data_IF_004801245531
#
_entry.id   IF_004801245531
#
_cell.length_a   1.000
_cell.length_b   1.000
_cell.length_c   1.000
_cell.angle_alpha   90.00
_cell.angle_beta   90.00
_cell.angle_gamma   90.00
#
_symmetry.space_group_name_H-M   'P 1'
#
loop_
_entity.id
_entity.type
_entity.pdbx_description
1 polymer ?
#
# COMPACT_ATOMS: atom_id res chain seq x y z
N UNK A 1 17.73 -2.13 22.81
CA UNK A 1 16.93 -1.29 22.01
C UNK A 1 15.61 -1.29 22.07
N UNK A 2 15.33 0.09 23.28
CA UNK A 2 14.29 0.10 23.21
C UNK A 2 13.55 1.12 22.27
N UNK A 3 13.10 0.80 21.21
CA UNK A 3 12.38 1.40 19.78
C UNK A 3 11.31 1.95 20.06
N UNK A 4 11.00 2.67 20.95
CA UNK A 4 9.81 3.91 21.27
C UNK A 4 8.96 4.46 19.62
N UNK A 5 8.71 3.23 19.39
CA UNK A 5 7.24 3.56 18.75
C UNK A 5 5.97 2.80 19.30
N UNK A 6 5.68 3.18 19.89
CA UNK A 6 4.34 2.43 20.88
C UNK A 6 2.99 2.49 20.15
N UNK A 7 2.89 2.56 18.64
CA UNK A 7 1.89 2.86 17.96
C UNK A 7 1.02 2.23 18.66
N UNK A 8 -0.22 3.10 19.51
CA UNK A 8 -1.02 2.31 20.13
C UNK A 8 -2.17 1.89 19.35
N UNK A 9 -3.21 1.25 19.50
CA UNK A 9 -4.51 0.29 18.70
C UNK A 9 -5.51 1.03 17.54
N UNK A 10 -5.08 2.32 18.43
CA UNK A 10 -6.35 3.70 17.62
C UNK A 10 -5.14 4.04 16.40
N UNK A 11 -4.01 3.99 16.53
CA UNK A 11 -3.07 4.30 16.03
C UNK A 11 -2.95 3.55 14.47
N UNK A 12 -2.44 2.05 15.00
CA UNK A 12 -2.33 0.84 14.22
C UNK A 12 -3.79 0.89 13.18
N UNK A 13 -4.62 1.23 13.72
CA UNK A 13 -6.10 1.25 12.95
C UNK A 13 -6.31 2.37 11.84
N UNK A 14 -5.70 3.56 12.36
CA UNK A 14 -5.63 4.70 11.43
C UNK A 14 -4.83 4.40 9.93
N UNK A 15 -3.52 3.48 10.29
CA UNK A 15 -2.30 3.68 9.42
C UNK A 15 -3.03 1.94 8.46
N UNK A 16 -3.97 1.32 9.28
CA UNK A 16 -4.49 0.52 8.66
C UNK A 16 -5.26 0.93 7.61
N UNK A 17 -6.43 1.70 8.08
CA UNK A 17 -7.50 2.38 7.26
C UNK A 17 -6.93 3.57 6.04
N UNK A 18 -5.69 4.01 5.96
CA UNK A 18 -5.04 4.71 5.19
C UNK A 18 -4.69 3.56 3.91
N UNK A 19 -3.56 2.40 4.15
CA UNK A 19 -3.11 1.58 3.52
C UNK A 19 -4.70 1.28 2.67
N UNK A 20 -6.10 0.56 3.18
CA UNK A 20 -7.14 -0.01 2.58
C UNK A 20 -7.33 1.06 1.46
N UNK A 21 -7.47 2.42 1.81
CA UNK A 21 -8.30 3.32 1.12
C UNK A 21 -7.12 3.49 -0.02
N UNK A 22 -6.00 3.31 0.04
CA UNK A 22 -4.75 3.35 -1.14
C UNK A 22 -5.00 2.11 -1.70
N UNK A 23 -5.35 1.07 -1.59
CA UNK A 23 -5.40 -0.30 -1.76
C UNK A 23 -6.73 -0.26 -3.11
N UNK A 24 -7.66 -0.15 -2.15
CA UNK A 24 -8.80 -0.09 -3.29
C UNK A 24 -9.05 0.89 -3.82
N UNK A 25 -8.49 2.11 -3.92
CA UNK A 25 -8.42 3.43 -4.95
C UNK A 25 -7.44 2.62 -5.98
N UNK A 26 -6.39 1.99 -5.96
CA UNK A 26 -5.68 1.74 -7.17
C UNK A 26 -6.40 0.67 -7.29
N UNK A 27 -7.03 -0.14 -7.13
CA UNK A 27 -8.03 -1.42 -7.40
C UNK A 27 -8.94 -0.75 -8.48
N UNK A 28 -9.23 -0.03 -7.64
CA UNK A 28 -10.95 0.92 -8.56
C UNK A 28 -9.94 1.63 -10.08
N UNK A 29 -8.95 1.95 -10.10
CA UNK A 29 -8.51 2.54 -11.36
C UNK A 29 -7.70 1.62 -12.41
N UNK A 30 -7.13 0.26 -11.83
CA UNK A 30 -6.53 -0.46 -12.31
C UNK A 30 -6.61 -0.77 -13.80
N UNK A 31 -8.08 -0.68 -14.23
CA UNK A 31 -8.21 -0.96 -15.73
C UNK A 31 -8.10 0.28 -16.35
N UNK A 32 -8.72 1.24 -15.70
CA UNK A 32 -8.15 2.68 -16.72
C UNK A 32 -6.64 3.01 -16.96
N UNK A 33 -5.27 2.54 -15.74
CA UNK A 33 -4.13 2.90 -15.54
C UNK A 33 -3.36 1.59 -17.20
N UNK A 34 -3.90 0.70 -17.18
CA UNK A 34 -3.88 -0.63 -18.14
C UNK A 34 -4.22 -0.22 -19.60
N UNK A 35 -5.45 0.75 -19.65
CA UNK A 35 -5.56 1.69 -21.00
C UNK A 35 -4.83 2.60 -21.37
N UNK A 36 -3.64 2.99 -20.43
CA UNK A 36 -2.94 4.33 -20.49
C UNK A 36 -1.69 3.50 -21.31
N UNK A 37 -1.87 2.04 -21.42
CA UNK A 37 -0.31 1.46 -21.63
C UNK A 37 -0.68 1.27 -23.29
N UNK A 38 -1.61 1.13 -23.75
CA UNK A 38 -2.22 1.53 -25.33
C UNK A 38 -2.05 2.11 -26.05
N UNK A 39 -1.76 1.69 -27.38
CA UNK A 39 -1.06 3.04 -28.19
C UNK A 39 -2.77 3.63 -28.73
N UNK A 40 -2.68 4.96 -28.56
CA UNK A 40 -4.02 5.52 -28.92
C UNK A 40 -4.45 5.77 -30.41
N UNK A 41 -5.62 5.87 -31.17
CA UNK A 41 -5.83 6.11 -32.75
C UNK A 41 -5.64 7.34 -32.78
N UNK A 42 -4.89 7.82 -33.15
CA UNK A 42 -5.19 9.52 -33.38
C UNK A 42 -4.92 10.17 -34.65
N UNK A 43 -5.10 9.24 -35.68
CA UNK A 43 -4.89 9.39 -36.92
C UNK A 43 -4.00 9.07 -37.98
N UNK A 44 -3.91 8.74 -38.91
CA UNK A 44 -2.85 8.32 -40.10
C UNK A 44 -1.75 9.09 -40.32
N UNK A 45 -1.17 10.29 -39.75
CA UNK A 45 -0.25 11.14 -40.02
C UNK A 45 0.84 10.97 -38.97
N UNK A 46 2.31 10.70 -39.81
CA UNK A 46 3.68 10.60 -38.96
C UNK A 46 3.45 11.15 -37.68
N UNK A 47 2.97 12.10 -37.51
CA UNK A 47 2.98 12.92 -36.11
C UNK A 47 2.05 12.59 -35.25
N UNK A 48 0.83 12.12 -35.79
CA UNK A 48 -0.28 11.36 -34.52
C UNK A 48 0.35 10.08 -34.39
N UNK A 49 1.34 9.62 -35.16
CA UNK A 49 1.86 7.81 -35.02
C UNK A 49 2.96 8.05 -33.56
N UNK A 50 3.95 9.56 -33.69
CA UNK A 50 4.67 9.51 -32.78
C UNK A 50 3.92 10.17 -31.50
N UNK A 51 3.38 10.97 -31.64
CA UNK A 51 2.46 11.11 -30.40
C UNK A 51 1.65 10.08 -29.27
N UNK A 52 1.30 9.24 -30.25
CA UNK A 52 0.83 7.62 -30.14
C UNK A 52 1.92 7.22 -29.20
N UNK A 53 2.93 6.76 -29.94
CA UNK A 53 3.89 6.41 -29.64
C UNK A 53 4.49 6.50 -28.02
N UNK A 54 4.82 8.31 -28.10
CA UNK A 54 5.22 8.95 -26.70
C UNK A 54 4.28 8.74 -25.69
N UNK A 55 2.74 8.86 -26.09
CA UNK A 55 1.88 8.18 -24.85
C UNK A 55 2.45 6.90 -24.41
N UNK A 56 2.20 5.55 -24.99
CA UNK A 56 2.58 4.74 -24.22
C UNK A 56 4.18 4.57 -23.64
N UNK A 57 5.01 5.18 -24.28
CA UNK A 57 6.58 5.69 -23.57
C UNK A 57 5.96 5.75 -22.36
N UNK A 58 5.34 6.67 -22.33
CA UNK A 58 5.48 7.97 -20.80
C UNK A 58 4.39 7.03 -19.76
N UNK A 59 3.46 6.12 -20.45
CA UNK A 59 2.54 5.84 -19.38
C UNK A 59 3.65 4.16 -19.06
N UNK A 60 4.14 3.49 -19.99
CA UNK A 60 4.36 1.97 -19.88
C UNK A 60 5.56 1.70 -20.39
N UNK A 61 6.49 2.83 -20.83
CA UNK A 61 7.50 2.44 -21.72
C UNK A 61 8.83 1.80 -20.84
N UNK A 62 9.58 2.12 -19.77
CA UNK A 62 10.18 1.64 -18.35
C UNK A 62 9.84 1.35 -16.99
N UNK A 63 10.79 1.27 -16.38
CA UNK A 63 10.59 1.34 -14.80
C UNK A 63 10.49 2.24 -14.43
N UNK A 64 10.36 3.65 -14.96
CA UNK A 64 10.28 5.01 -14.77
C UNK A 64 9.05 5.51 -15.18
N UNK A 65 8.36 5.07 -15.74
CA UNK A 65 6.67 5.03 -16.79
C UNK A 65 5.83 5.19 -15.19
N UNK A 66 4.76 5.46 -15.54
CA UNK A 66 3.86 6.34 -14.95
C UNK A 66 3.01 4.43 -14.14
N UNK A 67 2.70 3.49 -14.90
CA UNK A 67 2.00 2.06 -14.42
C UNK A 67 2.84 1.76 -13.48
N UNK A 68 4.49 1.52 -14.23
CA UNK A 68 5.53 0.66 -13.37
C UNK A 68 5.42 1.31 -12.29
N UNK A 69 5.58 2.60 -12.09
CA UNK A 69 5.68 3.46 -10.79
C UNK A 69 4.61 2.99 -9.76
N UNK A 70 3.44 3.29 -9.99
CA UNK A 70 2.50 2.92 -9.08
C UNK A 70 2.37 1.52 -9.05
N UNK A 71 2.40 0.42 -9.79
CA UNK A 71 2.54 -0.65 -9.32
C UNK A 71 3.95 -1.00 -7.96
N UNK A 72 4.99 -0.38 -8.26
CA UNK A 72 5.87 0.19 -7.25
C UNK A 72 5.23 0.29 -5.50
N UNK A 73 4.22 1.73 -5.58
CA UNK A 73 3.79 2.00 -4.94
C UNK A 73 2.67 1.19 -3.91
N UNK A 74 2.19 0.47 -4.99
CA UNK A 74 0.48 -0.67 -4.59
C UNK A 74 1.82 -1.65 -3.19
N UNK A 75 2.64 -2.19 -4.30
CA UNK A 75 3.13 -3.66 -3.75
C UNK A 75 3.69 -2.48 -2.14
N UNK A 76 4.62 -1.41 -2.01
CA UNK A 76 4.77 -0.61 -1.27
C UNK A 76 3.63 -0.98 -0.33
N UNK A 77 2.10 -0.14 -0.01
CA UNK A 77 1.29 0.08 0.51
C UNK A 77 0.95 -1.12 1.29
N UNK A 78 0.70 -3.29 0.44
CA UNK A 78 0.47 -3.91 0.54
C UNK A 78 2.06 -4.50 1.92
N UNK A 79 2.86 -4.32 1.52
CA UNK A 79 4.04 -4.30 2.46
C UNK A 79 3.29 -4.08 4.11
N UNK A 80 3.24 -2.71 4.02
CA UNK A 80 3.11 -1.63 5.09
C UNK A 80 2.00 -2.19 5.50
N UNK A 81 1.15 -2.61 5.20
CA UNK A 81 -0.57 -3.24 5.69
C UNK A 81 -0.04 -4.67 6.53
N UNK A 82 0.59 -5.55 5.65
CA UNK A 82 1.25 -6.84 6.63
C UNK A 82 1.84 -6.35 7.56
N UNK A 83 3.20 -5.67 7.82
CA UNK A 83 3.61 -5.07 8.50
C UNK A 83 3.05 -4.55 9.83
N UNK A 84 2.13 -3.95 9.39
CA UNK A 84 1.03 -3.26 10.76
C UNK A 84 0.04 -4.67 11.46
N UNK A 85 -0.42 -5.37 10.73
CA UNK A 85 -0.68 -6.92 10.81
C UNK A 85 0.10 -7.76 11.49
N UNK A 86 1.41 -7.50 11.43
CA UNK A 86 2.28 -8.34 12.19
C UNK A 86 2.31 -7.46 13.73
N UNK A 87 2.83 -6.53 13.75
CA UNK A 87 2.64 -5.49 14.94
C UNK A 87 1.43 -5.34 15.20
N UNK A 88 0.41 -5.43 15.14
CA UNK A 88 -1.19 -5.50 16.08
C UNK A 88 -0.82 -6.86 16.52
N UNK A 89 -0.90 -8.19 16.20
CA UNK A 89 -0.71 -9.29 16.75
C UNK A 89 0.23 -9.50 17.69
N UNK A 90 1.91 -9.30 17.90
CA UNK A 90 2.52 -9.14 18.81
C UNK A 90 2.01 -8.14 19.77
N UNK A 91 1.27 -6.93 19.64
CA UNK A 91 0.76 -6.05 20.63
C UNK A 91 -0.39 -6.60 21.39
N UNK A 92 -1.33 -7.46 20.51
CA UNK A 92 -2.21 -8.49 21.48
C UNK A 92 -1.66 -9.31 22.38
N UNK A 93 -0.71 -10.38 21.65
CA UNK A 93 0.14 -11.16 22.78
C UNK A 93 0.63 -10.69 24.02
N UNK A 94 1.52 -9.25 23.89
CA UNK A 94 2.17 -8.24 24.93
C UNK A 94 1.17 -8.30 25.86
N UNK A 95 0.10 -7.57 25.46
CA UNK A 95 -0.86 -7.27 26.11
C UNK A 95 -1.57 -8.34 27.34
N UNK A 96 -1.21 -9.20 26.40
CA UNK A 96 -2.32 -10.75 27.15
C UNK A 96 -1.88 -11.25 28.20
N UNK A 97 -0.31 -11.59 27.90
CA UNK A 97 0.77 -11.81 29.29
C UNK A 97 0.91 -10.47 29.80
N UNK A 98 0.69 -9.55 29.94
CA UNK A 98 0.60 -8.74 31.30
C UNK A 98 -0.40 -8.53 31.40
N UNK A 99 -1.42 -8.81 31.24
CA UNK A 99 -2.86 -8.77 31.68
C UNK A 99 -3.04 -9.88 32.97
N UNK A 100 -2.59 -10.92 32.67
CA UNK A 100 -2.18 -12.67 32.88
C UNK A 100 -1.17 -12.19 34.19
N UNK A 101 -0.46 -11.51 34.00
CA UNK A 101 0.57 -11.59 35.07
C UNK A 101 0.37 -10.54 36.38
N UNK A 102 -0.86 -9.24 36.10
CA UNK A 102 -1.04 -8.67 36.76
C UNK A 102 -2.43 -8.77 37.41
N UNK A 103 -3.58 -10.23 36.97
CA UNK A 103 -4.30 -11.16 37.31
C UNK A 103 -3.71 -11.60 38.37
N UNK A 104 -2.64 -12.47 38.34
CA UNK A 104 -1.69 -13.58 39.32
C UNK A 104 -1.37 -12.48 40.61
N UNK A 105 -0.81 -11.55 40.10
CA UNK A 105 -0.60 -10.83 41.29
C UNK A 105 -1.52 -10.03 42.24
N UNK A 106 -3.15 -9.97 41.72
CA UNK A 106 -4.32 -9.41 42.78
C UNK A 106 -4.40 -10.54 42.86
N UNK A 107 -4.62 -12.00 42.76
CA UNK A 107 -4.82 -13.03 43.17
C UNK A 107 -4.39 -13.72 44.46
N UNK A 108 -3.28 -12.98 44.76
CA UNK A 108 -2.60 -13.60 45.72
C UNK A 108 -2.39 -12.64 46.84
N UNK A 109 -3.27 -12.05 46.79
CA UNK A 109 -3.85 -11.11 47.91
C UNK A 109 -5.22 -12.08 48.52
#
# INVERSE_FOLDING_TARGET
>A
MNGGFAINQAGLDKYTKVCDEFIDGYRGIEYELEVLAWKPRMGSSDYADQVAQFNVKVAAGDEQSLVPNLELLIKGFQQVKEALAIARKNYRETEDAHAQTFAKLRGSE
#
